data_IF_598541702869
#
_entry.id   IF_598541702869
#
_cell.length_a   1.000
_cell.length_b   1.000
_cell.length_c   1.000
_cell.angle_alpha   90.00
_cell.angle_beta   90.00
_cell.angle_gamma   90.00
#
_symmetry.space_group_name_H-M   'P 1'
#
loop_
_entity.id
_entity.type
_entity.pdbx_description
1 polymer ?
#
# COMPACT_ATOMS: atom_id res chain seq x y z
N UNK A 1 -5.32 5.02 25.30
CA UNK A 1 -4.92 4.04 24.51
C UNK A 1 -3.79 3.95 24.52
N UNK A 2 -3.39 2.47 24.71
CA UNK A 2 -2.20 2.02 24.59
C UNK A 2 -0.83 2.64 24.06
N UNK A 3 0.19 2.84 24.86
CA UNK A 3 1.26 2.99 23.41
C UNK A 3 2.30 1.94 23.83
N UNK A 4 2.96 1.66 22.15
CA UNK A 4 3.30 0.48 22.03
C UNK A 4 4.81 0.50 21.53
N UNK A 5 6.27 0.22 21.81
CA UNK A 5 7.33 0.58 21.82
C UNK A 5 7.84 -0.13 20.70
N UNK A 6 8.38 0.80 19.48
CA UNK A 6 7.98 0.40 18.32
C UNK A 6 9.32 0.69 17.56
N UNK A 7 9.87 -0.12 16.93
CA UNK A 7 10.94 0.21 15.54
C UNK A 7 11.18 -0.47 14.31
N UNK A 8 12.15 -0.66 13.68
CA UNK A 8 12.18 -0.95 12.48
C UNK A 8 13.73 -2.02 12.23
N UNK A 9 13.71 -2.74 11.89
CA UNK A 9 15.01 -3.98 11.65
C UNK A 9 15.30 -4.85 10.71
N UNK A 10 16.36 -5.40 10.63
CA UNK A 10 16.44 -6.81 9.11
C UNK A 10 16.58 -7.88 10.55
N UNK A 11 15.63 -8.79 10.07
CA UNK A 11 15.87 -10.28 10.49
C UNK A 11 17.37 -11.13 9.99
N UNK A 12 17.72 -11.83 11.14
CA UNK A 12 19.04 -12.64 10.93
C UNK A 12 17.74 -13.89 10.38
N UNK A 13 18.58 -14.59 9.24
CA UNK A 13 17.70 -15.81 8.58
C UNK A 13 18.09 -16.97 9.62
N UNK A 14 17.46 -17.96 9.10
CA UNK A 14 18.49 -19.19 10.20
C UNK A 14 19.79 -19.69 10.17
N UNK A 15 20.54 -19.20 8.89
CA UNK A 15 21.80 -19.96 8.70
C UNK A 15 22.75 -18.85 9.76
N UNK A 16 22.43 -17.35 9.53
CA UNK A 16 23.15 -16.44 10.53
C UNK A 16 22.42 -17.09 12.33
N UNK A 17 21.38 -17.11 12.05
CA UNK A 17 21.21 -17.11 13.71
C UNK A 17 22.45 -18.54 14.15
N UNK A 18 22.02 -19.52 13.53
CA UNK A 18 23.30 -20.72 14.10
C UNK A 18 24.51 -20.25 13.96
N UNK A 19 24.96 -19.65 13.31
CA UNK A 19 26.64 -19.31 13.43
C UNK A 19 26.74 -18.28 14.29
N UNK A 20 25.82 -17.30 14.77
CA UNK A 20 25.64 -16.40 15.85
C UNK A 20 25.54 -17.08 17.47
N UNK A 21 24.30 -18.32 17.08
CA UNK A 21 24.66 -19.19 18.25
C UNK A 21 25.89 -19.44 18.85
N UNK A 22 26.78 -20.05 17.75
CA UNK A 22 27.81 -20.69 17.93
C UNK A 22 29.10 -20.11 18.55
N UNK A 23 29.07 -18.56 17.66
CA UNK A 23 29.94 -17.10 18.48
C UNK A 23 29.54 -17.22 20.22
N UNK A 24 28.13 -16.61 20.41
CA UNK A 24 27.52 -16.59 21.58
C UNK A 24 28.39 -17.80 22.43
N UNK A 25 28.29 -19.34 21.86
CA UNK A 25 29.12 -20.12 23.14
C UNK A 25 30.26 -19.80 22.95
N UNK A 26 31.08 -19.12 22.12
CA UNK A 26 32.38 -18.73 22.55
C UNK A 26 32.87 -17.93 23.57
N UNK A 27 32.26 -16.74 23.29
CA UNK A 27 32.21 -15.69 23.85
C UNK A 27 31.64 -15.91 25.58
N UNK A 28 31.07 -16.91 26.02
CA UNK A 28 30.29 -16.95 27.17
C UNK A 28 30.76 -17.39 28.35
N UNK A 29 32.13 -17.86 28.49
CA UNK A 29 32.99 -18.33 28.79
C UNK A 29 34.39 -17.36 29.59
N UNK A 30 33.73 -15.80 29.16
CA UNK A 30 34.42 -14.93 28.90
C UNK A 30 33.74 -13.54 29.25
N UNK A 31 32.60 -13.76 29.26
CA UNK A 31 31.58 -12.32 29.35
C UNK A 31 30.47 -13.10 30.59
N UNK A 32 31.51 -12.46 31.78
CA UNK A 32 30.78 -12.60 32.79
C UNK A 32 29.47 -11.72 33.23
N UNK A 33 27.99 -12.16 33.62
CA UNK A 33 27.07 -11.17 33.97
C UNK A 33 26.37 -10.69 33.04
N UNK A 34 27.45 -10.80 31.28
CA UNK A 34 26.12 -10.51 30.25
C UNK A 34 24.98 -11.06 30.37
N UNK A 35 24.05 -10.29 29.35
CA UNK A 35 22.64 -10.27 28.96
C UNK A 35 22.86 -10.59 27.95
N UNK A 36 22.51 -12.38 27.51
CA UNK A 36 23.08 -12.66 25.72
C UNK A 36 21.38 -12.31 25.48
N UNK A 37 21.52 -12.19 23.70
CA UNK A 37 20.46 -12.21 22.90
C UNK A 37 19.91 -13.50 23.15
N UNK A 38 18.37 -13.97 22.31
CA UNK A 38 18.43 -14.90 22.05
C UNK A 38 17.94 -15.68 20.56
N UNK A 39 18.02 -16.08 20.20
CA UNK A 39 18.08 -16.48 18.48
C UNK A 39 17.08 -16.24 18.04
N UNK A 40 15.79 -16.01 18.93
CA UNK A 40 14.41 -15.66 18.09
C UNK A 40 14.60 -13.74 17.63
N UNK A 41 15.31 -13.54 18.83
CA UNK A 41 15.76 -11.88 19.17
C UNK A 41 16.80 -11.29 18.59
N UNK A 42 17.35 -11.88 17.31
CA UNK A 42 18.85 -11.44 16.59
C UNK A 42 18.03 -10.99 15.60
N UNK A 43 18.13 -9.02 15.35
CA UNK A 43 18.24 -8.84 14.54
C UNK A 43 19.17 -7.65 14.39
N UNK A 44 18.96 -7.12 12.90
CA UNK A 44 19.92 -5.60 12.89
C UNK A 44 18.92 -4.15 12.74
N UNK A 45 18.87 -3.71 14.27
CA UNK A 45 17.90 -2.02 14.78
C UNK A 45 18.23 -1.40 13.98
N UNK A 46 17.40 -0.77 12.59
CA UNK A 46 17.36 0.40 11.49
C UNK A 46 17.14 1.45 12.19
N UNK A 47 16.12 1.49 12.90
CA UNK A 47 15.79 2.69 13.73
C UNK A 47 14.68 2.57 14.82
N UNK A 48 14.73 2.68 16.00
CA UNK A 48 14.07 2.88 17.44
C UNK A 48 13.05 4.33 17.36
N UNK A 49 12.29 3.66 17.59
CA UNK A 49 10.67 4.94 17.18
C UNK A 49 10.28 5.56 18.42
N UNK A 50 10.11 4.55 19.91
CA UNK A 50 9.95 4.88 20.89
C UNK A 50 8.50 4.49 21.06
N UNK A 51 7.88 4.81 22.23
CA UNK A 51 6.55 4.24 22.34
C UNK A 51 5.52 5.46 21.21
N UNK A 52 4.61 5.17 20.46
CA UNK A 52 4.15 5.40 19.79
C UNK A 52 2.71 4.95 19.60
N UNK A 53 1.20 5.64 19.23
CA UNK A 53 0.12 5.05 19.54
C UNK A 53 -0.16 4.10 18.52
N UNK A 54 -1.73 3.83 18.24
CA UNK A 54 -1.60 3.10 16.67
C UNK A 54 -1.92 3.81 15.75
N UNK A 55 -2.66 5.05 15.33
CA UNK A 55 -2.25 5.86 14.63
C UNK A 55 -0.97 6.23 13.87
N UNK A 56 -0.13 6.38 15.11
CA UNK A 56 1.40 6.35 14.74
C UNK A 56 1.94 5.39 13.95
N UNK A 57 1.54 4.08 14.86
CA UNK A 57 1.95 2.95 13.94
C UNK A 57 1.83 2.11 12.63
N UNK A 58 0.52 3.28 12.27
CA UNK A 58 -0.22 2.71 11.48
C UNK A 58 0.66 3.53 10.23
N UNK A 59 1.20 4.45 10.67
CA UNK A 59 2.09 5.29 9.59
C UNK A 59 3.20 4.78 9.51
N UNK A 60 4.42 4.81 10.38
CA UNK A 60 5.26 4.16 10.43
C UNK A 60 5.17 2.31 9.79
N UNK A 61 4.68 1.70 9.70
CA UNK A 61 4.32 0.65 8.83
C UNK A 61 3.83 1.19 7.27
N UNK A 62 3.40 2.07 6.47
CA UNK A 62 3.04 2.25 5.76
C UNK A 62 4.50 3.62 4.67
N UNK A 63 4.75 3.72 5.90
CA UNK A 63 6.10 4.50 5.56
C UNK A 63 7.28 3.85 5.10
N UNK A 64 7.29 2.81 6.56
CA UNK A 64 8.91 1.96 5.93
C UNK A 64 8.28 1.22 4.76
N UNK A 65 7.37 0.72 4.16
CA UNK A 65 7.26 -0.44 3.25
C UNK A 65 6.99 0.89 1.98
N UNK A 66 6.50 1.88 1.93
CA UNK A 66 7.09 2.53 1.06
C UNK A 66 8.97 2.98 0.16
N UNK A 67 9.49 2.74 1.98
CA UNK A 67 11.20 3.21 2.20
C UNK A 67 11.47 1.99 1.41
N UNK A 68 10.93 1.01 1.97
CA UNK A 68 11.63 -0.70 1.40
C UNK A 68 11.23 -0.68 -0.13
N UNK A 69 9.86 -0.69 -1.02
CA UNK A 69 10.19 -0.63 -2.14
C UNK A 69 10.84 0.25 -3.08
N UNK A 70 11.46 1.36 -2.81
CA UNK A 70 12.03 1.95 -2.99
C UNK A 70 13.50 1.68 -3.29
N UNK A 71 13.94 0.85 -2.00
CA UNK A 71 14.95 0.02 -2.08
C UNK A 71 15.67 -1.41 -2.67
N UNK A 72 16.41 -1.51 -3.62
CA UNK A 72 16.50 -2.87 -3.98
C UNK A 72 16.60 -4.04 -2.83
N UNK A 73 16.60 -5.29 -3.47
CA UNK A 73 17.11 -6.19 -1.91
C UNK A 73 18.48 -6.28 -2.29
N UNK A 74 19.68 -6.24 -1.66
CA UNK A 74 20.59 -6.73 -1.41
C UNK A 74 21.60 -7.73 -0.60
N UNK A 75 22.83 -8.01 -0.84
CA UNK A 75 23.29 -8.65 0.05
C UNK A 75 24.16 -7.98 1.17
N UNK A 76 24.42 -9.22 1.94
CA UNK A 76 25.33 -8.53 3.11
C UNK A 76 26.04 -9.37 3.59
N UNK A 77 27.52 -8.71 3.74
CA UNK A 77 28.62 -9.99 4.40
C UNK A 77 28.46 -9.65 5.86
N UNK A 78 28.37 -10.13 6.71
CA UNK A 78 27.91 -10.25 8.21
C UNK A 78 29.35 -11.31 9.14
N UNK A 79 30.24 -10.00 9.29
CA UNK A 79 31.55 -10.04 9.79
C UNK A 79 32.20 -9.39 10.97
N UNK A 80 33.24 -9.62 11.86
CA UNK A 80 33.63 -8.90 12.51
C UNK A 80 32.52 -8.50 13.53
N UNK A 81 33.40 -9.30 15.15
CA UNK A 81 32.91 -8.52 16.17
C UNK A 81 33.46 -7.59 16.68
N UNK A 82 32.79 -6.78 17.72
CA UNK A 82 32.70 -5.87 17.91
C UNK A 82 31.95 -5.31 19.65
N UNK A 83 32.70 -4.11 20.00
CA UNK A 83 32.19 -3.65 21.44
C UNK A 83 31.41 -2.33 21.10
N UNK A 84 30.52 -2.00 22.29
CA UNK A 84 30.00 -0.40 22.37
C UNK A 84 30.61 -0.15 23.79
N UNK A 85 31.25 0.86 24.45
CA UNK A 85 31.33 2.26 23.15
C UNK A 85 32.68 1.39 22.30
N UNK A 86 33.51 0.60 23.33
CA UNK A 86 34.76 -0.09 22.71
C UNK A 86 35.16 -1.30 23.51
N UNK A 87 36.21 -2.15 23.09
CA UNK A 87 36.58 -3.40 24.06
C UNK A 87 37.10 -3.02 25.66
N UNK A 88 37.39 -1.66 25.69
CA UNK A 88 38.08 -1.99 27.00
C UNK A 88 36.47 -1.71 28.04
N UNK A 89 35.96 -1.05 27.91
CA UNK A 89 35.05 -0.66 28.30
C UNK A 89 33.47 -1.37 27.75
N UNK A 90 33.42 -2.78 27.67
CA UNK A 90 32.16 -3.25 27.01
C UNK A 90 31.04 -2.94 27.54
N UNK A 91 29.77 -2.46 27.08
CA UNK A 91 28.59 -2.40 27.50
C UNK A 91 27.39 -3.29 26.25
N UNK A 92 27.67 -3.20 25.11
CA UNK A 92 27.14 -4.41 24.37
C UNK A 92 28.59 -5.13 23.29
N UNK A 93 28.12 -6.65 23.03
CA UNK A 93 29.36 -7.01 22.33
C UNK A 93 28.38 -7.34 21.34
N UNK A 94 28.60 -7.16 19.68
CA UNK A 94 27.98 -7.58 18.48
C UNK A 94 28.65 -7.66 17.36
N UNK A 95 27.94 -8.06 16.04
CA UNK A 95 28.24 -8.58 15.17
C UNK A 95 28.02 -7.84 13.90
N UNK A 96 29.03 -6.88 13.66
CA UNK A 96 29.23 -6.30 11.99
C UNK A 96 28.55 -6.44 11.22
N UNK A 97 28.45 -5.64 10.27
CA UNK A 97 27.92 -5.78 8.58
C UNK A 97 29.67 -4.94 8.39
N UNK A 98 29.42 -5.72 6.81
CA UNK A 98 31.26 -5.59 6.08
C UNK A 98 31.00 -5.08 4.75
N UNK A 99 31.17 -6.07 3.71
CA UNK A 99 30.57 -5.51 2.45
C UNK A 99 28.97 -5.94 2.41
N UNK A 100 28.80 -4.64 1.69
CA UNK A 100 27.15 -4.74 1.62
C UNK A 100 26.44 -3.55 2.94
N UNK A 101 27.24 -3.23 3.43
CA UNK A 101 27.18 -1.98 4.65
C UNK A 101 26.44 -0.19 4.18
N UNK A 102 27.51 -0.02 2.92
CA UNK A 102 26.82 1.01 2.56
C UNK A 102 25.36 0.80 2.16
N UNK A 103 24.31 -0.16 1.76
CA UNK A 103 23.00 -0.36 0.87
C UNK A 103 22.65 -0.33 2.55
N UNK A 104 22.59 -1.01 3.23
CA UNK A 104 22.33 -1.06 5.08
C UNK A 104 22.06 0.27 5.52
N UNK A 105 23.38 1.17 5.41
CA UNK A 105 23.55 2.69 5.57
C UNK A 105 22.46 2.92 4.45
N UNK A 106 22.06 3.56 3.54
CA UNK A 106 21.44 3.85 2.79
C UNK A 106 19.76 3.56 3.23
N UNK A 107 19.74 2.68 3.42
CA UNK A 107 18.33 2.24 3.41
C UNK A 107 17.81 2.83 4.77
N UNK A 108 18.59 2.88 6.14
CA UNK A 108 18.86 3.50 7.50
C UNK A 108 18.27 5.36 6.95
N UNK A 109 19.12 5.90 6.02
CA UNK A 109 19.01 6.88 6.27
C UNK A 109 17.79 7.53 5.41
N UNK A 110 17.25 6.78 4.76
CA UNK A 110 15.75 6.77 4.02
C UNK A 110 14.93 6.65 5.17
N UNK A 111 15.17 5.74 5.82
CA UNK A 111 14.10 5.62 7.10
C UNK A 111 14.48 6.75 8.17
N UNK A 112 15.30 7.10 8.37
CA UNK A 112 15.21 8.43 9.19
C UNK A 112 14.84 9.61 8.48
N UNK A 113 14.98 9.82 7.14
CA UNK A 113 14.30 11.13 6.46
C UNK A 113 12.54 10.53 6.88
N UNK A 114 12.24 9.53 6.71
CA UNK A 114 10.89 9.37 6.26
C UNK A 114 10.20 9.52 7.64
N UNK A 115 10.98 8.87 8.83
CA UNK A 115 9.94 8.26 10.24
C UNK A 115 10.61 9.75 10.79
N UNK A 116 11.29 10.37 10.71
CA UNK A 116 12.24 11.17 12.19
C UNK A 116 11.36 12.14 12.47
N UNK A 117 10.12 12.31 12.27
CA UNK A 117 9.35 13.40 12.93
C UNK A 117 8.29 12.30 14.09
N UNK A 118 8.45 11.06 13.83
CA UNK A 118 7.43 10.11 14.47
C UNK A 118 8.68 9.39 15.75
N UNK A 119 9.66 9.71 15.36
CA UNK A 119 10.49 8.84 16.22
C UNK A 119 11.14 10.01 17.84
N UNK A 120 10.90 8.86 18.75
CA UNK A 120 11.40 9.57 20.23
C UNK A 120 12.88 10.03 20.13
N UNK A 121 13.33 10.44 19.61
CA UNK A 121 14.81 11.16 19.52
C UNK A 121 15.82 10.73 20.62
N UNK A 122 17.02 9.78 21.02
CA UNK A 122 17.72 9.91 22.05
C UNK A 122 18.69 10.74 21.53
N UNK A 123 20.23 10.54 22.04
CA UNK A 123 21.82 11.04 21.65
C UNK A 123 21.75 10.87 20.50
N UNK A 124 22.29 11.96 19.58
CA UNK A 124 22.46 11.64 18.15
C UNK A 124 23.98 10.45 17.75
N UNK A 125 23.78 9.40 18.19
CA UNK A 125 24.99 8.81 17.45
C UNK A 125 25.15 7.87 16.40
N UNK A 126 25.89 8.13 15.40
CA UNK A 126 26.44 7.53 14.46
C UNK A 126 25.41 6.08 13.92
N UNK A 127 24.81 5.77 13.27
CA UNK A 127 24.40 5.26 12.50
C UNK A 127 25.78 3.89 12.55
N UNK A 128 26.17 2.36 13.52
CA UNK A 128 26.51 1.11 13.08
C UNK A 128 25.63 -0.16 13.22
N UNK A 129 25.70 -0.33 11.42
CA UNK A 129 25.17 -1.58 11.02
C UNK A 129 25.35 -2.65 11.96
N UNK A 130 24.76 -3.23 12.66
CA UNK A 130 25.16 -4.96 14.21
C UNK A 130 23.78 -5.44 14.27
N UNK A 131 24.30 -6.52 14.60
CA UNK A 131 23.32 -7.67 15.70
C UNK A 131 24.53 -7.39 16.97
N UNK A 132 23.28 -7.21 17.77
CA UNK A 132 23.81 -7.18 19.15
C UNK A 132 23.52 -8.75 19.81
N UNK A 133 24.92 -9.02 20.18
CA UNK A 133 25.17 -10.84 20.60
C UNK A 133 24.74 -10.87 22.05
N UNK A 134 25.11 -9.48 22.77
CA UNK A 134 25.31 -9.37 24.25
C UNK A 134 25.11 -8.34 25.01
N UNK A 135 24.70 -7.85 26.27
CA UNK A 135 24.52 -6.64 26.66
C UNK A 135 25.06 -7.20 28.31
N UNK A 136 26.04 -5.87 28.77
CA UNK A 136 26.92 -5.70 29.88
C UNK A 136 26.44 -4.87 30.56
N UNK A 137 25.95 -5.26 31.96
CA UNK A 137 25.59 -4.45 33.36
C UNK A 137 26.98 -2.80 33.21
N UNK A 138 26.55 -2.26 34.24
CA UNK A 138 27.55 -1.28 34.57
C UNK A 138 28.65 -1.82 35.75
N UNK A 139 29.93 -1.80 35.64
CA UNK A 139 30.58 -2.19 36.22
C UNK A 139 30.97 -4.04 36.46
N UNK A 140 30.32 -4.34 35.34
CA UNK A 140 30.65 -6.04 35.56
C UNK A 140 31.49 -6.44 34.23
N UNK A 141 32.67 -6.31 34.91
CA UNK A 141 33.85 -6.81 34.57
C UNK A 141 34.49 -6.73 33.13
N UNK A 142 33.62 -6.26 32.65
CA UNK A 142 33.96 -5.86 30.92
C UNK A 142 35.49 -4.64 31.04
N UNK A 143 36.31 -5.51 30.35
CA UNK A 143 37.92 -4.57 30.10
C UNK A 143 38.95 -5.37 30.54
N UNK A 144 38.77 -6.56 31.26
CA UNK A 144 40.07 -7.41 31.26
C UNK A 144 40.75 -7.70 29.77
N UNK A 145 42.37 -7.38 29.98
CA UNK A 145 42.87 -7.42 29.09
C UNK A 145 42.65 -9.22 28.28
N UNK A 146 42.35 -9.97 29.50
CA UNK A 146 42.41 -11.34 28.46
C UNK A 146 40.75 -11.04 27.46
N UNK A 147 39.90 -10.14 28.02
CA UNK A 147 38.40 -10.45 27.20
C UNK A 147 38.60 -9.68 26.15
N UNK A 148 39.79 -8.67 25.82
CA UNK A 148 40.54 -7.56 24.93
C UNK A 148 41.11 -8.24 24.00
N UNK A 149 42.02 -9.07 24.43
CA UNK A 149 42.44 -10.26 23.58
C UNK A 149 41.08 -11.10 22.97
N UNK A 150 40.40 -11.90 23.60
CA UNK A 150 39.37 -12.57 22.79
C UNK A 150 38.62 -11.94 21.87
N UNK A 151 38.09 -10.92 22.58
CA UNK A 151 37.50 -9.48 21.06
C UNK A 151 38.32 -9.39 19.79
N UNK A 152 39.70 -8.86 19.99
CA UNK A 152 40.76 -8.64 19.00
C UNK A 152 40.93 -9.91 18.05
N UNK A 153 41.11 -11.40 19.20
CA UNK A 153 41.14 -12.57 18.20
C UNK A 153 40.07 -13.02 17.16
N UNK A 154 38.82 -12.18 17.39
CA UNK A 154 37.39 -12.61 16.90
C UNK A 154 36.90 -11.26 16.02
N UNK A 155 37.72 -10.38 15.89
CA UNK A 155 37.55 -8.53 14.85
C UNK A 155 37.47 -9.59 13.48
N UNK A 156 38.10 -10.39 12.71
CA UNK A 156 37.32 -10.65 11.26
C UNK A 156 36.91 -12.06 11.74
N UNK A 157 36.16 -12.12 12.24
CA UNK A 157 35.22 -13.18 12.49
C UNK A 157 34.18 -13.40 11.20
N UNK A 158 33.83 -14.10 10.27
CA UNK A 158 32.94 -14.27 9.23
C UNK A 158 31.75 -15.07 9.58
N UNK A 159 30.72 -14.22 9.60
CA UNK A 159 29.65 -15.08 10.29
C UNK A 159 28.66 -15.48 8.61
N UNK A 160 29.61 -14.93 7.68
CA UNK A 160 28.77 -15.14 5.92
C UNK A 160 27.59 -14.38 5.63
N UNK A 161 27.34 -14.73 4.04
CA UNK A 161 26.68 -13.64 4.05
C UNK A 161 24.73 -14.16 4.01
N UNK A 162 24.12 -12.80 3.81
CA UNK A 162 23.06 -12.91 4.72
C UNK A 162 22.30 -12.11 3.08
N UNK A 163 21.20 -13.00 2.70
CA UNK A 163 20.02 -11.84 1.73
C UNK A 163 19.20 -10.92 2.05
N UNK A 164 18.86 -9.38 2.14
CA UNK A 164 17.92 -8.70 2.70
C UNK A 164 16.76 -8.45 1.76
N UNK A 165 16.31 -9.28 1.61
CA UNK A 165 14.60 -8.87 0.70
C UNK A 165 13.89 -8.52 1.10
N UNK A 166 13.71 -7.94 2.63
CA UNK A 166 12.67 -7.39 3.14
C UNK A 166 13.41 -6.73 4.88
N UNK A 167 12.49 -5.83 5.01
CA UNK A 167 12.42 -4.93 6.55
C UNK A 167 10.74 -5.30 7.18
N UNK A 168 11.13 -5.06 8.76
CA UNK A 168 10.41 -5.75 9.84
C UNK A 168 10.23 -4.38 10.55
N UNK A 169 9.07 -4.13 10.72
CA UNK A 169 8.46 -2.97 11.99
C UNK A 169 7.97 -4.22 12.86
N UNK A 170 8.26 -3.61 14.44
CA UNK A 170 8.21 -4.61 15.38
C UNK A 170 7.72 -3.84 16.39
N UNK A 171 6.45 -4.19 17.21
CA UNK A 171 6.00 -3.93 18.73
C UNK A 171 7.47 -4.93 19.86
N UNK A 172 7.82 -4.30 20.84
CA UNK A 172 8.51 -4.62 22.03
C UNK A 172 7.63 -4.60 23.15
N UNK A 173 7.41 -6.05 23.95
CA UNK A 173 7.36 -6.17 25.34
C UNK A 173 8.37 -6.27 26.45
N UNK A 174 8.60 -5.52 27.27
CA UNK A 174 9.43 -5.82 28.00
C UNK A 174 8.52 -6.78 29.64
N UNK A 175 9.34 -7.96 29.34
CA UNK A 175 9.16 -9.28 30.60
C UNK A 175 10.16 -9.51 31.26
N UNK A 176 9.63 -10.29 32.45
CA UNK A 176 10.95 -10.54 33.16
C UNK A 176 11.94 -11.77 32.65
N UNK A 177 11.61 -12.24 31.67
CA UNK A 177 12.55 -12.93 30.98
C UNK A 177 13.65 -12.34 29.52
N UNK A 178 13.12 -11.22 29.75
CA UNK A 178 13.80 -10.55 28.28
C UNK A 178 12.55 -10.01 27.54
N UNK A 179 13.16 -8.82 26.06
CA UNK A 179 12.21 -8.21 25.74
C UNK A 179 11.21 -9.57 24.89
N UNK A 180 10.03 -9.42 24.45
CA UNK A 180 9.11 -10.45 22.93
C UNK A 180 9.58 -8.68 22.32
N UNK A 181 9.34 -9.66 21.22
CA UNK A 181 8.79 -9.09 19.54
C UNK A 181 8.25 -9.54 18.97
N UNK A 182 6.71 -8.49 18.21
CA UNK A 182 5.76 -8.85 17.53
C UNK A 182 5.91 -8.49 16.04
N UNK A 183 6.07 -8.93 15.34
CA UNK A 183 5.96 -8.14 13.54
C UNK A 183 4.64 -7.35 13.42
N UNK A 184 4.63 -6.06 13.44
CA UNK A 184 3.42 -5.16 13.00
C UNK A 184 3.29 -5.07 11.47
N UNK A 185 4.48 -5.04 10.39
CA UNK A 185 4.55 -4.88 9.23
C UNK A 185 5.54 -6.07 8.79
N UNK A 186 5.80 -6.89 7.72
CA UNK A 186 7.21 -7.07 7.32
C UNK A 186 6.90 -6.52 5.28
N UNK A 187 8.14 -5.55 5.28
CA UNK A 187 8.29 -4.78 3.76
C UNK A 187 8.73 -5.51 2.96
N UNK A 188 8.68 -5.76 1.91
CA UNK A 188 9.70 -6.67 0.73
C UNK A 188 10.60 -5.28 0.30
N UNK A 189 11.74 -5.40 -0.45
CA UNK A 189 12.82 -4.40 -0.49
C UNK A 189 12.44 -5.28 -1.98
N UNK A 190 12.37 -4.30 -2.96
CA UNK A 190 11.91 -3.96 -4.51
C UNK A 190 10.86 -4.89 -4.74
N UNK A 191 10.44 -4.39 -5.96
CA UNK A 191 9.92 -4.86 -7.13
C UNK A 191 10.50 -5.41 -8.44
N UNK A 192 10.10 -6.48 -9.33
CA UNK A 192 10.41 -6.47 -10.59
C UNK A 192 9.47 -5.80 -11.09
N UNK A 193 9.71 -4.40 -11.79
CA UNK A 193 8.91 -3.81 -12.69
C UNK A 193 9.35 -2.31 -12.52
N UNK A 194 9.84 -1.73 -13.11
CA UNK A 194 10.56 -0.37 -12.84
C UNK A 194 9.63 0.92 -12.96
N UNK A 195 10.16 1.42 -12.29
CA UNK A 195 10.59 3.11 -12.73
C UNK A 195 11.73 3.87 -11.28
N UNK A 196 12.98 4.61 -11.86
CA UNK A 196 13.35 5.31 -11.22
C UNK A 196 12.90 6.29 -11.68
N UNK A 197 11.88 7.01 -11.05
CA UNK A 197 11.55 8.80 -11.67
C UNK A 197 10.42 8.75 -12.57
N UNK A 198 9.26 9.77 -12.84
CA UNK A 198 8.13 9.56 -13.22
C UNK A 198 8.03 10.13 -14.97
N UNK A 199 7.43 9.27 -15.65
CA UNK A 199 6.84 9.51 -16.96
C UNK A 199 5.89 9.40 -17.28
N UNK A 200 4.70 10.48 -17.45
CA UNK A 200 3.92 11.03 -18.58
C UNK A 200 2.80 9.71 -18.48
N UNK A 201 1.73 9.51 -17.28
CA UNK A 201 0.49 9.95 -16.92
C UNK A 201 0.13 10.23 -15.45
N UNK A 202 0.02 11.35 -15.03
CA UNK A 202 -0.63 11.17 -13.47
C UNK A 202 -1.73 10.39 -13.86
N UNK A 203 -2.44 10.24 -12.95
CA UNK A 203 -3.85 9.25 -12.56
C UNK A 203 -4.65 10.40 -12.42
N UNK A 204 -4.80 11.49 -13.00
CA UNK A 204 -5.84 12.87 -13.20
C UNK A 204 -6.84 12.22 -12.33
N UNK A 205 -7.26 12.56 -11.10
CA UNK A 205 -8.37 12.72 -10.30
C UNK A 205 -8.74 13.97 -9.57
N UNK A 206 -10.11 13.68 -9.38
CA UNK A 206 -11.31 14.83 -9.15
C UNK A 206 -11.55 14.34 -7.53
N UNK A 207 -11.40 15.05 -6.71
CA UNK A 207 -11.86 14.88 -5.30
C UNK A 207 -13.28 16.14 -5.79
N UNK A 208 -14.66 15.44 -4.73
CA UNK A 208 -15.47 16.48 -4.62
C UNK A 208 -15.50 16.33 -3.08
N UNK A 209 -16.07 17.99 -2.44
CA UNK A 209 -15.66 18.31 -1.20
C UNK A 209 -16.98 19.37 -1.00
N UNK A 210 -17.68 19.22 0.07
CA UNK A 210 -18.49 20.31 -0.06
C UNK A 210 -18.43 20.93 1.96
N UNK A 211 -18.14 22.01 1.84
CA UNK A 211 -17.74 22.85 3.17
C UNK A 211 -18.82 23.24 4.13
N UNK A 212 -18.48 22.56 5.48
CA UNK A 212 -18.89 23.06 6.68
C UNK A 212 -18.27 24.45 6.84
N UNK A 213 -19.15 25.04 6.70
CA UNK A 213 -19.19 26.35 7.51
C UNK A 213 -17.78 27.06 8.01
N UNK A 214 -17.36 28.63 6.73
CA UNK A 214 -17.04 29.49 7.57
C UNK A 214 -17.29 30.41 6.34
N UNK A 215 -17.89 31.25 7.19
CA UNK A 215 -18.37 32.99 6.42
C UNK A 215 -17.28 34.07 6.10
N UNK A 216 -16.61 34.24 5.53
CA UNK A 216 -16.76 35.57 5.17
C UNK A 216 -15.94 36.03 3.22
N UNK A 217 -17.24 37.09 3.24
CA UNK A 217 -16.82 38.32 2.02
C UNK A 217 -15.86 38.14 0.91
N UNK A 218 -16.57 38.31 0.19
CA UNK A 218 -16.28 39.42 -1.34
C UNK A 218 -14.86 39.49 -2.12
N UNK A 219 -14.73 39.13 -3.02
CA UNK A 219 -15.01 40.10 -4.60
C UNK A 219 -15.15 39.59 -5.95
N UNK A 220 -15.71 40.65 -6.51
CA UNK A 220 -16.27 40.10 -7.99
C UNK A 220 -14.93 40.76 -8.94
N UNK A 221 -14.98 39.63 -9.92
CA UNK A 221 -14.91 40.15 -11.28
C UNK A 221 -15.28 39.21 -12.39
N UNK A 222 -16.36 40.17 -13.26
CA UNK A 222 -16.74 39.25 -14.56
C UNK A 222 -15.99 39.45 -15.55
N UNK A 223 -15.83 38.27 -16.85
CA UNK A 223 -15.54 38.15 -17.82
C UNK A 223 -16.36 37.53 -18.63
N UNK A 224 -16.85 37.81 -19.64
CA UNK A 224 -17.63 36.92 -20.57
C UNK A 224 -17.15 36.82 -21.95
N UNK A 225 -17.56 35.55 -22.85
CA UNK A 225 -18.15 35.43 -24.27
C UNK A 225 -17.46 34.60 -24.75
N UNK A 226 -18.04 33.23 -25.76
CA UNK A 226 -17.88 33.19 -27.25
C UNK A 226 -17.55 32.10 -27.27
N UNK A 227 -18.30 31.14 -27.61
CA UNK A 227 -18.48 30.45 -28.75
C UNK A 227 -18.69 31.42 -30.04
N UNK A 228 -18.55 30.70 -31.44
CA UNK A 228 -18.99 29.28 -31.73
C UNK A 228 -18.41 28.82 -33.09
N UNK A 229 -18.20 27.69 -33.51
CA UNK A 229 -18.52 27.05 -34.50
C UNK A 229 -17.71 27.33 -35.76
N UNK A 230 -17.25 26.24 -36.61
CA UNK A 230 -17.14 25.49 -37.73
C UNK A 230 -16.75 24.34 -37.76
N UNK A 231 -17.77 23.13 -38.28
CA UNK A 231 -17.79 22.52 -39.55
C UNK A 231 -16.71 21.77 -40.24
N UNK A 232 -16.49 20.77 -40.34
CA UNK A 232 -16.04 20.24 -41.64
C UNK A 232 -15.74 18.57 -41.57
N UNK A 233 -16.85 17.82 -41.61
CA UNK A 233 -16.93 16.72 -43.10
C UNK A 233 -15.76 16.44 -43.63
N UNK A 234 -15.35 15.31 -43.41
CA UNK A 234 -15.38 14.15 -44.93
C UNK A 234 -15.42 12.48 -44.37
N UNK A 235 -16.66 11.93 -45.66
CA UNK A 235 -16.70 10.44 -44.88
C UNK A 235 -15.50 10.10 -46.09
N UNK A 236 -14.83 8.51 -45.67
CA UNK A 236 -14.36 8.29 -46.71
C UNK A 236 -14.80 6.38 -46.14
N UNK A 237 -15.38 6.05 -47.25
CA UNK A 237 -16.11 4.37 -47.09
C UNK A 237 -14.85 3.63 -47.65
N UNK A 238 -14.76 2.50 -47.60
CA UNK A 238 -14.82 0.83 -48.19
C UNK A 238 -13.77 0.57 -47.58
N UNK A 239 -13.60 -0.99 -47.21
CA UNK A 239 -14.01 -2.10 -48.13
C UNK A 239 -13.59 -3.21 -46.97
N UNK A 240 -15.24 -4.13 -47.45
CA UNK A 240 -14.35 -5.27 -46.69
C UNK A 240 -13.55 -6.50 -47.99
N UNK A 241 -13.32 -7.47 -47.48
CA UNK A 241 -13.09 -8.20 -48.78
C UNK A 241 -12.72 -9.54 -47.43
N UNK A 242 -13.53 -10.76 -48.20
CA UNK A 242 -13.97 -12.21 -47.10
C UNK A 242 -12.69 -13.23 -48.27
N UNK A 243 -12.93 -14.23 -48.09
CA UNK A 243 -12.57 -15.68 -48.43
C UNK A 243 -10.93 -15.52 -48.14
N UNK A 244 -10.92 -17.20 -47.94
CA UNK A 244 -11.24 -17.82 -47.55
C UNK A 244 -10.23 -19.70 -47.36
N UNK A 245 -10.06 -19.81 -46.15
CA UNK A 245 -10.06 -21.48 -46.03
C UNK A 245 -8.61 -22.41 -46.43
N UNK A 246 -7.98 -22.88 -45.93
CA UNK A 246 -7.82 -24.75 -46.11
C UNK A 246 -7.29 -25.28 -44.62
N UNK A 247 -8.29 -26.41 -44.43
CA UNK A 247 -7.50 -27.32 -43.27
C UNK A 247 -7.05 -27.82 -43.62
N UNK A 248 -6.17 -28.36 -42.23
CA UNK A 248 -5.26 -29.19 -42.50
C UNK A 248 -4.65 -30.35 -40.55
N UNK A 249 -6.02 -31.16 -40.65
CA UNK A 249 -6.03 -32.30 -39.52
C UNK A 249 -4.93 -33.06 -39.00
N UNK A 250 -3.96 -32.30 -37.76
CA UNK A 250 -2.98 -33.25 -36.99
C UNK A 250 -4.44 -33.94 -36.18
N UNK A 251 -4.02 -34.73 -34.83
CA UNK A 251 -4.96 -35.95 -34.07
C UNK A 251 -5.53 -35.17 -33.10
N UNK A 252 -6.55 -35.83 -33.12
CA UNK A 252 -7.53 -35.71 -31.94
C UNK A 252 -7.24 -35.65 -30.70
N UNK A 253 -6.89 -34.49 -30.12
CA UNK A 253 -6.91 -34.32 -28.79
C UNK A 253 -8.19 -34.52 -27.77
N UNK A 254 -8.48 -34.68 -26.70
CA UNK A 254 -9.71 -35.04 -26.32
C UNK A 254 -10.44 -33.86 -25.55
N UNK A 255 -11.82 -33.70 -26.94
CA UNK A 255 -12.28 -31.87 -26.28
C UNK A 255 -13.06 -32.43 -24.63
N UNK A 256 -12.24 -31.34 -23.78
CA UNK A 256 -12.61 -30.75 -23.07
C UNK A 256 -14.47 -30.24 -23.36
N UNK A 257 -15.69 -30.84 -22.52
CA UNK A 257 -16.69 -30.12 -22.75
C UNK A 257 -16.73 -29.13 -21.70
N UNK A 258 -17.44 -27.81 -22.78
CA UNK A 258 -17.48 -26.74 -22.05
C UNK A 258 -18.84 -26.70 -20.81
N UNK A 259 -18.65 -25.97 -19.82
CA UNK A 259 -19.29 -25.55 -18.58
C UNK A 259 -20.57 -25.55 -19.01
N UNK A 260 -21.09 -24.70 -20.42
CA UNK A 260 -22.18 -24.61 -20.68
C UNK A 260 -22.97 -25.99 -21.18
N UNK A 261 -22.04 -27.12 -21.38
CA UNK A 261 -22.07 -28.05 -21.97
C UNK A 261 -23.00 -28.96 -21.31
N UNK A 262 -22.13 -28.97 -20.13
CA UNK A 262 -22.18 -30.04 -18.74
C UNK A 262 -23.74 -29.21 -17.83
N UNK A 263 -23.56 -27.90 -18.10
CA UNK A 263 -25.04 -27.34 -17.10
C UNK A 263 -26.22 -27.91 -18.16
N UNK A 264 -26.06 -27.90 -19.17
CA UNK A 264 -27.21 -28.47 -19.79
C UNK A 264 -27.44 -29.78 -19.96
N UNK A 265 -26.74 -30.48 -19.73
CA UNK A 265 -26.53 -32.24 -20.26
C UNK A 265 -27.72 -32.77 -19.67
N UNK A 266 -28.19 -32.17 -18.26
CA UNK A 266 -29.54 -32.96 -18.14
C UNK A 266 -31.05 -32.25 -17.68
N UNK A 267 -30.75 -31.36 -18.70
CA UNK A 267 -32.26 -30.81 -19.10
C UNK A 267 -32.59 -30.66 -20.19
N UNK A 268 -33.30 -31.11 -21.36
CA UNK A 268 -33.82 -30.67 -22.37
C UNK A 268 -34.41 -29.12 -22.52
N UNK A 269 -35.45 -28.66 -21.45
CA UNK A 269 -36.22 -28.09 -21.40
C UNK A 269 -35.35 -26.43 -20.93
N UNK A 270 -34.22 -26.73 -20.10
CA UNK A 270 -33.22 -26.19 -19.99
C UNK A 270 -32.52 -25.24 -21.30
N UNK A 271 -32.30 -25.91 -22.02
CA UNK A 271 -31.77 -26.16 -22.97
C UNK A 271 -32.55 -25.23 -24.00
N UNK A 272 -33.51 -25.69 -24.52
CA UNK A 272 -34.76 -24.41 -25.13
C UNK A 272 -35.38 -23.34 -24.31
N UNK A 273 -35.22 -23.28 -23.49
CA UNK A 273 -35.22 -21.84 -22.68
C UNK A 273 -33.78 -20.90 -22.89
N UNK A 274 -32.79 -21.81 -22.60
CA UNK A 274 -31.01 -20.97 -22.97
C UNK A 274 -31.30 -20.23 -24.12
N UNK A 275 -31.33 -21.47 -25.20
CA UNK A 275 -31.54 -21.14 -26.71
C UNK A 275 -32.65 -20.03 -26.76
N UNK A 276 -34.03 -19.97 -26.18
CA UNK A 276 -34.53 -19.04 -26.46
C UNK A 276 -34.27 -17.67 -25.86
N UNK A 277 -33.43 -17.27 -24.94
CA UNK A 277 -33.26 -16.09 -24.11
C UNK A 277 -32.05 -15.76 -24.99
N UNK A 278 -31.36 -16.64 -25.58
CA UNK A 278 -29.92 -16.12 -26.23
C UNK A 278 -30.52 -15.25 -28.08
N UNK A 279 -32.24 -15.82 -28.09
CA UNK A 279 -32.43 -15.54 -29.45
C UNK A 279 -32.91 -14.21 -29.43
N UNK A 280 -34.14 -13.93 -27.90
CA UNK A 280 -35.03 -13.27 -27.74
C UNK A 280 -33.89 -11.82 -26.96
N UNK A 281 -32.67 -11.79 -26.69
CA UNK A 281 -32.03 -11.16 -25.71
C UNK A 281 -30.63 -10.50 -26.67
N UNK A 282 -30.07 -11.55 -27.25
CA UNK A 282 -28.46 -11.58 -28.03
C UNK A 282 -27.89 -12.77 -27.21
N UNK A 283 -26.92 -12.89 -28.14
CA UNK A 283 -25.50 -13.93 -27.61
C UNK A 283 -24.81 -13.39 -25.99
N UNK A 284 -25.22 -14.42 -25.03
CA UNK A 284 -24.30 -13.95 -23.88
C UNK A 284 -25.18 -13.08 -23.13
N UNK A 285 -26.70 -13.15 -23.41
CA UNK A 285 -27.42 -13.24 -22.50
C UNK A 285 -27.47 -13.68 -21.10
N UNK A 286 -27.46 -15.30 -21.15
CA UNK A 286 -27.21 -15.77 -20.03
C UNK A 286 -26.25 -16.86 -20.58
N UNK A 287 -25.70 -16.88 -19.26
CA UNK A 287 -24.62 -17.65 -19.25
C UNK A 287 -23.83 -18.15 -17.91
N UNK A 288 -23.22 -19.64 -17.83
CA UNK A 288 -22.91 -20.08 -16.62
C UNK A 288 -21.88 -19.12 -15.72
N UNK A 289 -22.09 -18.79 -14.55
CA UNK A 289 -21.28 -18.34 -13.95
C UNK A 289 -19.24 -18.21 -13.95
N UNK A 290 -19.26 -19.98 -14.09
CA UNK A 290 -18.13 -20.07 -14.08
C UNK A 290 -17.61 -20.54 -15.23
N UNK A 291 -18.38 -20.01 -16.67
CA UNK A 291 -17.90 -20.52 -17.82
C UNK A 291 -16.52 -19.97 -18.20
N UNK A 292 -16.33 -18.52 -17.69
CA UNK A 292 -15.36 -17.57 -18.18
C UNK A 292 -15.01 -17.38 -16.56
N UNK A 293 -14.01 -18.53 -16.14
CA UNK A 293 -12.82 -18.21 -15.00
C UNK A 293 -11.99 -17.45 -15.00
N UNK A 294 -11.40 -17.11 -16.36
CA UNK A 294 -10.38 -16.29 -16.52
C UNK A 294 -10.88 -14.56 -16.98
N UNK A 295 -11.77 -14.02 -16.62
CA UNK A 295 -11.88 -12.85 -16.71
C UNK A 295 -10.77 -12.24 -15.36
N UNK A 296 -10.41 -11.83 -15.87
CA UNK A 296 -8.91 -10.97 -14.78
C UNK A 296 -10.42 -9.76 -14.52
N UNK A 297 -10.74 -9.49 -13.38
CA UNK A 297 -11.33 -7.75 -13.16
C UNK A 297 -10.12 -7.03 -13.46
N UNK A 298 -9.70 -6.04 -14.24
CA UNK A 298 -8.28 -5.30 -13.86
C UNK A 298 -9.01 -4.64 -13.07
N UNK A 299 -7.77 -4.07 -11.99
CA UNK A 299 -8.33 -2.96 -10.51
C UNK A 299 -6.87 -2.32 -10.23
N UNK A 300 -6.81 -1.09 -9.62
CA UNK A 300 -6.46 0.11 -9.49
C UNK A 300 -6.15 -0.08 -7.78
N UNK A 301 -4.56 -0.42 -7.86
CA UNK A 301 -4.20 -0.92 -6.70
C UNK A 301 -4.20 0.10 -5.03
N UNK A 302 -4.71 -0.28 -4.24
CA UNK A 302 -5.03 0.55 -2.78
C UNK A 302 -3.88 1.13 -2.53
N UNK A 303 -3.18 0.49 -3.01
CA UNK A 303 -1.41 1.14 -2.49
C UNK A 303 -1.37 0.10 -0.58
N UNK A 304 -2.40 -0.86 -0.54
CA UNK A 304 -2.27 -1.29 0.49
C UNK A 304 -2.15 -2.72 0.41
N UNK A 305 -1.34 -3.85 0.54
CA UNK A 305 -0.93 -5.44 -0.36
C UNK A 305 -1.88 -6.22 0.34
N UNK A 306 -2.41 -5.91 1.86
CA UNK A 306 -2.91 -6.47 2.64
C UNK A 306 -4.47 -5.87 2.13
N UNK A 307 -5.04 -5.10 1.62
CA UNK A 307 -6.23 -4.99 0.89
C UNK A 307 -6.11 -5.57 -0.59
N UNK A 308 -5.67 -5.56 -1.74
CA UNK A 308 -5.65 -5.56 -2.99
C UNK A 308 -5.37 -7.42 -2.36
N UNK A 309 -5.08 -8.10 -2.14
CA UNK A 309 -5.10 -9.20 -1.73
C UNK A 309 -6.47 -9.55 -1.13
N UNK A 310 -6.74 -9.19 -0.21
CA UNK A 310 -8.19 -9.20 -0.11
C UNK A 310 -9.48 -8.94 -1.11
N UNK A 311 -8.84 -7.71 -1.94
CA UNK A 311 -9.58 -7.75 -3.48
C UNK A 311 -9.35 -8.81 -4.53
N UNK A 312 -8.47 -9.86 -4.16
CA UNK A 312 -8.12 -10.59 -5.46
C UNK A 312 -7.08 -10.27 -6.12
N UNK A 313 -5.82 -9.34 -5.84
CA UNK A 313 -5.18 -9.01 -6.02
C UNK A 313 -4.42 -8.34 -7.14
N UNK A 314 -5.98 -7.43 -7.50
CA UNK A 314 -5.79 -6.14 -8.34
C UNK A 314 -6.18 -5.37 -7.58
N UNK A 315 -6.83 -4.88 -6.60
CA UNK A 315 -7.08 -3.61 -5.92
C UNK A 315 -8.72 -3.19 -6.12
N UNK A 316 -8.81 -2.09 -6.57
CA UNK A 316 -10.33 -1.45 -6.74
C UNK A 316 -10.54 -1.85 -8.27
N UNK A 317 -12.12 -2.83 -8.04
CA UNK A 317 -11.97 -2.82 -9.41
C UNK A 317 -12.64 -1.76 -10.67
N UNK A 318 -11.81 -1.38 -11.44
CA UNK A 318 -12.09 -0.68 -12.26
C UNK A 318 -13.63 -0.78 -13.14
N UNK A 319 -14.35 -0.05 -13.18
CA UNK A 319 -15.68 -0.03 -14.33
C UNK A 319 -16.41 -0.03 -13.16
N UNK A 320 -16.49 0.16 -11.94
CA UNK A 320 -17.50 -0.72 -10.71
C UNK A 320 -17.34 0.68 -10.13
N UNK A 321 -18.89 0.67 -9.17
CA UNK A 321 -19.40 1.83 -7.71
C UNK A 321 -18.74 0.94 -6.54
N UNK A 322 -17.54 1.78 -5.82
CA UNK A 322 -17.35 1.04 -4.67
C UNK A 322 -18.04 1.97 -3.41
N UNK A 323 -18.24 1.25 -2.46
CA UNK A 323 -18.82 2.03 -0.99
C UNK A 323 -17.77 1.51 -0.06
N UNK A 324 -17.22 2.46 0.85
CA UNK A 324 -16.54 1.85 1.67
C UNK A 324 -17.16 2.42 2.52
N UNK A 325 -17.31 1.14 4.04
CA UNK A 325 -18.36 1.73 5.25
C UNK A 325 -17.79 0.94 6.12
N UNK A 326 -18.01 1.52 7.44
CA UNK A 326 -17.36 1.63 8.82
C UNK A 326 -17.28 2.57 9.51
N UNK A 327 -16.97 2.73 11.11
CA UNK A 327 -17.32 2.67 12.10
C UNK A 327 -16.22 4.47 11.48
N UNK A 328 -16.68 5.45 12.72
CA UNK A 328 -15.67 6.68 12.91
C UNK A 328 -14.83 6.38 12.86
N UNK A 329 -13.51 7.02 12.38
CA UNK A 329 -11.65 6.67 12.27
C UNK A 329 -11.60 5.28 12.14
N UNK A 330 -12.35 4.32 11.68
CA UNK A 330 -11.63 3.19 10.74
C UNK A 330 -10.84 3.51 9.51
N UNK A 331 -10.47 4.48 8.95
CA UNK A 331 -9.29 4.99 7.94
C UNK A 331 -10.54 4.61 6.51
N UNK A 332 -11.50 4.94 7.09
CA UNK A 332 -12.13 4.89 5.22
C UNK A 332 -11.50 6.45 4.63
N UNK A 333 -11.49 7.43 5.01
CA UNK A 333 -11.21 8.50 4.68
C UNK A 333 -9.46 8.54 4.27
N UNK A 334 -8.99 7.95 5.36
CA UNK A 334 -7.08 7.44 4.70
C UNK A 334 -7.29 6.62 4.05
N UNK A 335 -8.26 5.12 3.47
CA UNK A 335 -7.94 4.73 2.21
C UNK A 335 -8.25 5.88 1.24
N UNK A 336 -9.32 6.51 1.01
CA UNK A 336 -9.81 7.25 -0.07
C UNK A 336 -8.41 8.35 0.26
N UNK A 337 -7.70 8.85 0.80
CA UNK A 337 -6.82 9.88 0.82
C UNK A 337 -5.33 8.70 0.23
N UNK A 338 -5.59 7.28 0.69
CA UNK A 338 -4.21 6.75 0.26
C UNK A 338 -4.17 6.32 -1.77
N UNK A 339 -5.68 6.17 -1.79
CA UNK A 339 -6.44 6.36 -3.34
C UNK A 339 -6.28 7.95 -3.53
N UNK A 340 -6.62 8.98 -2.56
CA UNK A 340 -6.05 9.91 -3.79
C UNK A 340 -7.01 10.98 -2.33
N UNK A 341 -6.46 12.84 -2.52
CA UNK A 341 -5.84 13.57 -1.39
C UNK A 341 -7.54 14.45 -1.40
N UNK A 342 -7.50 14.62 0.06
CA UNK A 342 -8.50 15.95 0.30
C UNK A 342 -7.72 17.28 1.56
N UNK A 343 -6.20 16.64 1.72
CA UNK A 343 -6.00 17.37 2.46
C UNK A 343 -4.11 17.90 1.85
N UNK A 344 -3.91 18.78 1.77
CA UNK A 344 -2.65 18.76 0.54
C UNK A 344 -1.43 18.79 1.54
N UNK A 345 -1.46 19.00 2.80
CA UNK A 345 0.00 18.45 3.78
C UNK A 345 0.13 17.44 3.87
N UNK A 346 -1.24 16.38 4.02
CA UNK A 346 -0.65 14.93 4.56
C UNK A 346 -0.86 14.41 3.24
N UNK A 347 -1.62 14.99 2.18
CA UNK A 347 -1.63 13.93 0.93
C UNK A 347 -0.13 14.23 0.08
N UNK A 348 0.75 15.28 0.71
CA UNK A 348 2.21 15.68 0.40
C UNK A 348 2.70 14.69 1.43
N UNK A 349 2.94 14.14 2.17
CA UNK A 349 3.57 12.78 3.04
C UNK A 349 3.03 11.90 2.55
N UNK A 350 2.04 11.91 1.90
CA UNK A 350 1.60 10.23 1.41
C UNK A 350 1.86 9.90 0.02
N UNK A 351 2.87 10.71 -0.93
CA UNK A 351 3.59 11.07 -1.82
C UNK A 351 2.37 10.73 -2.82
N UNK A 352 1.66 11.81 -2.77
CA UNK A 352 0.29 12.49 -3.65
C UNK A 352 0.79 13.29 -4.34
N UNK A 353 0.61 13.26 -5.60
CA UNK A 353 0.74 14.78 -6.78
C UNK A 353 0.21 15.66 -6.40
N UNK A 354 0.47 17.39 -5.51
CA UNK A 354 -0.67 18.18 -5.75
C UNK A 354 -0.40 18.59 -6.60
N UNK A 355 0.30 18.68 -7.78
CA UNK A 355 0.16 19.33 -9.06
C UNK A 355 -0.45 18.71 -9.91
N UNK A 356 -1.32 17.65 -10.13
CA UNK A 356 -1.84 16.91 -10.73
C UNK A 356 -3.17 16.77 -10.18
N UNK A 357 -2.96 17.03 -9.06
CA UNK A 357 -4.73 16.33 -8.24
C UNK A 357 -5.49 18.03 -8.50
N UNK A 358 -6.93 17.30 -9.09
CA UNK A 358 -8.22 18.27 -9.16
C UNK A 358 -9.13 17.92 -8.00
N UNK A 359 -9.24 19.66 -7.15
CA UNK A 359 -10.05 18.83 -6.26
C UNK A 359 -11.50 20.00 -6.77
N UNK A 360 -12.42 19.56 -6.59
CA UNK A 360 -13.84 20.57 -6.63
C UNK A 360 -14.39 20.34 -5.49
N UNK A 361 -14.96 22.36 -5.34
CA UNK A 361 -16.06 21.93 -4.01
C UNK A 361 -16.98 22.64 -4.50
N UNK A 362 -17.84 21.64 -5.10
CA UNK A 362 -19.44 21.91 -5.32
C UNK A 362 -20.11 22.36 -4.08
N UNK A 363 -21.23 23.41 -4.04
CA UNK A 363 -21.87 24.12 -3.55
C UNK A 363 -23.04 22.86 -3.02
N UNK A 364 -23.84 22.34 -3.92
CA UNK A 364 -25.36 21.17 -3.48
C UNK A 364 -24.68 19.85 -4.01
N UNK A 365 -25.13 19.12 -3.34
CA UNK A 365 -25.39 17.73 -3.74
C UNK A 365 -25.23 17.45 -5.42
N UNK A 366 -26.67 17.88 -6.35
CA UNK A 366 -26.81 17.85 -7.56
C UNK A 366 -25.36 18.31 -8.67
N UNK A 367 -24.91 19.14 -7.72
CA UNK A 367 -23.76 19.81 -8.57
C UNK A 367 -22.48 19.36 -8.29
N UNK A 368 -22.55 18.28 -7.58
CA UNK A 368 -21.07 17.23 -6.76
C UNK A 368 -21.54 16.00 -8.06
N UNK A 369 -22.92 15.51 -8.21
CA UNK A 369 -22.80 14.35 -8.72
C UNK A 369 -22.88 14.76 -10.55
N UNK A 370 -23.27 16.10 -10.68
CA UNK A 370 -23.07 16.24 -12.34
C UNK A 370 -21.49 16.74 -12.37
N UNK A 371 -20.75 16.88 -11.83
CA UNK A 371 -18.65 17.29 -11.90
C UNK A 371 -18.54 15.71 -11.82
N UNK A 372 -19.21 14.95 -11.03
CA UNK A 372 -18.78 13.36 -10.95
C UNK A 372 -18.78 12.81 -12.42
N UNK A 373 -20.29 13.22 -13.16
CA UNK A 373 -20.82 12.62 -14.28
C UNK A 373 -19.94 13.01 -15.65
N UNK A 374 -19.56 14.60 -15.57
CA UNK A 374 -18.48 15.24 -16.49
C UNK A 374 -17.16 14.41 -16.66
N UNK A 375 -16.72 14.12 -15.43
CA UNK A 375 -15.10 13.89 -15.14
C UNK A 375 -15.21 12.30 -15.89
N UNK A 376 -16.45 11.69 -15.34
CA UNK A 376 -16.39 10.25 -15.68
C UNK A 376 -16.37 10.11 -17.16
N UNK A 377 -17.18 11.17 -18.07
CA UNK A 377 -17.41 10.81 -19.34
C UNK A 377 -16.01 11.40 -20.12
N UNK A 378 -15.46 11.94 -18.72
CA UNK A 378 -13.87 12.64 -19.83
C UNK A 378 -13.44 11.53 -20.44
N UNK A 379 -13.13 10.53 -19.45
CA UNK A 379 -12.18 9.20 -19.83
C UNK A 379 -10.85 9.61 -19.45
N UNK A 380 -10.73 11.14 -18.59
CA UNK A 380 -9.31 11.66 -18.07
C UNK A 380 -9.02 10.82 -16.82
N UNK A 381 -10.01 10.67 -16.28
CA UNK A 381 -9.53 10.35 -14.40
C UNK A 381 -9.83 8.70 -14.63
N UNK A 382 -9.22 7.97 -13.96
CA UNK A 382 -9.06 6.31 -13.47
C UNK A 382 -9.87 6.27 -12.14
N UNK A 383 -10.21 7.08 -10.87
CA UNK A 383 -10.61 7.07 -10.02
C UNK A 383 -11.38 8.37 -9.69
N UNK A 384 -12.50 8.71 -9.16
CA UNK A 384 -13.58 9.50 -8.42
C UNK A 384 -13.95 9.12 -7.18
N UNK A 385 -13.24 10.32 -5.82
CA UNK A 385 -13.31 9.88 -4.72
C UNK A 385 -14.72 10.93 -4.24
N UNK A 386 -16.14 10.80 -4.15
CA UNK A 386 -16.69 11.35 -3.21
C UNK A 386 -16.60 10.98 -1.69
N UNK A 387 -15.67 11.81 -0.87
CA UNK A 387 -16.21 11.90 0.56
C UNK A 387 -16.46 13.08 0.93
N UNK A 388 -17.50 12.55 1.93
CA UNK A 388 -18.53 11.97 1.90
C UNK A 388 -19.95 11.38 1.17
N UNK A 389 -20.65 10.55 0.68
CA UNK A 389 -21.54 10.76 0.50
C UNK A 389 -23.19 11.51 1.23
N UNK A 390 -22.79 11.58 2.76
CA UNK A 390 -23.65 11.95 3.87
C UNK A 390 -23.41 13.66 3.48
N UNK A 391 -22.34 13.95 2.87
CA UNK A 391 -22.06 15.40 2.93
C UNK A 391 -22.92 15.94 1.49
N UNK A 392 -23.31 15.03 0.47
CA UNK A 392 -24.51 15.28 -0.37
C UNK A 392 -25.61 15.74 -0.15
N UNK A 393 -25.79 16.91 0.00
CA UNK A 393 -26.83 17.89 0.67
C UNK A 393 -27.97 18.42 -0.44
N UNK A 394 -28.85 17.74 -0.74
CA UNK A 394 -29.76 18.48 -1.94
C UNK A 394 -30.03 19.90 -1.86
N UNK A 395 -29.75 20.75 -3.04
CA UNK A 395 -30.42 22.35 -3.00
C UNK A 395 -31.31 22.19 -2.01
N UNK A 396 -32.40 21.88 -2.58
CA UNK A 396 -33.78 22.39 -1.72
C UNK A 396 -33.10 21.96 -0.22
N UNK A 397 -32.10 21.19 0.23
CA UNK A 397 -32.35 20.50 1.56
C UNK A 397 -31.41 21.98 2.27
N UNK A 398 -30.79 22.18 1.62
CA UNK A 398 -30.14 23.88 1.73
C UNK A 398 -30.29 25.01 1.80
N UNK A 399 -31.40 24.75 0.97
CA UNK A 399 -32.21 26.39 0.78
C UNK A 399 -33.51 26.66 1.86
N UNK A 400 -33.60 25.05 2.67
CA UNK A 400 -34.67 24.84 3.70
C UNK A 400 -34.86 25.79 4.69
N UNK A 401 -35.98 25.76 5.19
CA UNK A 401 -35.58 26.64 6.97
C UNK A 401 -35.68 25.80 8.38
N UNK A 402 -34.63 25.64 8.88
CA UNK A 402 -34.37 24.44 10.23
C UNK A 402 -36.13 24.59 10.64
N UNK A 403 -36.49 22.94 10.48
CA UNK A 403 -37.55 22.47 10.78
C UNK A 403 -38.15 21.93 9.60
N UNK A 404 -37.85 22.19 8.28
CA UNK A 404 -38.84 21.65 7.14
C UNK A 404 -38.17 20.14 7.53
N UNK A 405 -39.76 19.59 6.77
CA UNK A 405 -39.47 18.09 6.26
C UNK A 405 -38.91 17.81 4.73
N UNK A 406 -37.84 17.57 5.32
CA UNK A 406 -37.22 16.85 3.51
C UNK A 406 -36.72 15.64 3.61
N UNK A 407 -37.94 14.48 3.51
CA UNK A 407 -37.79 13.21 3.90
C UNK A 407 -37.14 12.68 2.68
N UNK A 408 -36.08 11.78 2.79
CA UNK A 408 -35.38 11.24 1.49
C UNK A 408 -35.18 12.07 0.16
N UNK A 409 -34.58 12.92 0.07
CA UNK A 409 -33.89 14.02 -0.63
C UNK A 409 -32.98 13.50 -0.93
N UNK A 410 -32.20 13.42 -0.36
CA UNK A 410 -30.55 12.77 -0.27
C UNK A 410 -30.32 11.23 -1.00
N UNK A 411 -31.35 10.44 -0.35
CA UNK A 411 -31.34 9.20 -1.03
C UNK A 411 -32.04 9.09 -2.38
N UNK A 412 -32.97 9.96 -2.87
CA UNK A 412 -33.30 10.38 -4.32
C UNK A 412 -32.26 10.71 -5.14
N UNK A 413 -31.57 11.68 -4.50
CA UNK A 413 -30.48 12.50 -5.64
C UNK A 413 -29.43 11.22 -5.77
N UNK A 414 -28.91 10.16 -4.65
CA UNK A 414 -28.29 9.24 -5.37
C UNK A 414 -29.11 8.33 -6.30
N UNK A 415 -29.60 7.56 -5.89
CA UNK A 415 -30.26 6.67 -6.79
C UNK A 415 -30.77 7.10 -8.23
N UNK A 416 -30.76 8.64 -8.50
CA UNK A 416 -31.34 9.24 -9.80
C UNK A 416 -29.86 9.35 -10.27
N UNK A 417 -28.59 9.46 -9.93
CA UNK A 417 -27.13 10.02 -10.36
C UNK A 417 -26.76 8.66 -10.54
N UNK A 418 -26.53 7.39 -9.83
CA UNK A 418 -26.19 6.08 -9.98
C UNK A 418 -26.87 5.72 -11.54
N UNK A 419 -28.43 5.61 -11.43
CA UNK A 419 -28.34 5.29 -12.52
C UNK A 419 -28.02 5.48 -13.90
N UNK A 420 -27.86 7.02 -14.02
CA UNK A 420 -27.52 7.94 -15.00
C UNK A 420 -25.43 7.30 -15.25
N UNK A 421 -25.03 7.45 -14.13
CA UNK A 421 -23.71 7.02 -14.35
C UNK A 421 -22.72 5.66 -14.20
N UNK A 422 -23.91 4.43 -13.97
CA UNK A 422 -23.12 2.82 -13.90
C UNK A 422 -22.63 2.80 -15.54
N UNK A 423 -23.74 3.24 -16.30
CA UNK A 423 -23.23 2.78 -17.81
C UNK A 423 -22.17 3.65 -18.31
N UNK A 424 -21.59 5.20 -17.90
CA UNK A 424 -20.74 5.48 -17.97
C UNK A 424 -19.34 5.40 -17.74
N UNK A 425 -19.87 4.78 -15.99
CA UNK A 425 -18.48 4.51 -15.30
C UNK A 425 -17.95 2.94 -15.65
N UNK A 426 -18.89 2.23 -16.33
CA UNK A 426 -18.50 0.52 -16.98
C UNK A 426 -17.42 1.29 -18.33
N UNK A 427 -17.83 1.75 -18.98
CA UNK A 427 -16.89 2.29 -20.48
C UNK A 427 -16.04 3.03 -20.20
N UNK A 428 -16.01 4.11 -19.53
CA UNK A 428 -14.57 4.74 -19.16
C UNK A 428 -13.80 4.28 -18.16
N UNK A 429 -14.13 3.08 -17.59
CA UNK A 429 -13.55 1.92 -16.67
C UNK A 429 -12.52 2.82 -15.43
N UNK A 430 -13.62 3.94 -15.23
CA UNK A 430 -13.65 4.65 -13.81
C UNK A 430 -13.85 4.12 -12.55
N UNK A 431 -13.33 4.25 -11.93
CA UNK A 431 -13.82 3.12 -10.46
C UNK A 431 -14.26 4.74 -9.81
#
# INVERSE_FOLDING_TARGET
MGKTRTFVAIEADDALRRRASGLIGRLRPHLGGARWVSEENLHLTLMFLGELSDTEITEVCSRTEWVARANGPFSLRVAGVGAFPDAQRPRAVWLGAREGGEAVCRLQADLDDALSDLAQRGENRGFVPHWTLARLPRGAGGGSPHLVSVLEGLADYDAGELAVDQVVVYSSELYRGGPEYYPLATCPLGMEGGARSPPGRSPMVATATLNGSAAKTTDSAAATKNAPASKNTSMAKKSAAKKGNSKEKGPKADAKKSVMDLVLENSDDLRHTVAAIEKQFGEGAIMPLGADSDRRINGISTQSLSLDMALGGQGIPEGRIIEVFGPESSGKTTLALHVHALDPSWAKKLGVDLETLLVSQPSHGEEAMHITEMLVKSNAVDVIVIDSVAALVPKKELDGEIGDSHVGLQARLMSQSMRKLTGAISKSKCA
#
